data_IF_783613837781
#
_entry.id   IF_783613837781
#
_cell.length_a   1.000
_cell.length_b   1.000
_cell.length_c   1.000
_cell.angle_alpha   90.00
_cell.angle_beta   90.00
_cell.angle_gamma   90.00
#
_symmetry.space_group_name_H-M   'P 1'
#
loop_
_entity.id
_entity.type
_entity.pdbx_description
1 polymer ?
#
# COMPACT_ATOMS: atom_id res chain seq x y z
N UNK A 1 -18.07 22.16 57.92
CA UNK A 1 -17.01 21.31 58.92
C UNK A 1 -16.46 20.53 58.15
N UNK A 2 -14.80 20.66 58.72
CA UNK A 2 -14.31 21.18 60.21
C UNK A 2 -12.96 21.03 59.34
N UNK A 3 -12.64 22.59 59.66
CA UNK A 3 -11.67 22.91 60.81
C UNK A 3 -10.03 22.70 61.19
N UNK A 4 -8.78 23.22 61.54
CA UNK A 4 -7.92 22.85 61.57
C UNK A 4 -7.44 22.39 62.94
N UNK A 5 -6.41 22.27 63.80
CA UNK A 5 -4.95 23.05 64.12
C UNK A 5 -4.14 22.75 63.29
N UNK A 6 -3.07 24.07 63.42
CA UNK A 6 -2.71 25.00 64.50
C UNK A 6 -1.74 25.21 65.60
N UNK A 7 -0.07 25.39 65.69
CA UNK A 7 0.16 26.07 67.03
C UNK A 7 0.89 24.97 68.01
N UNK A 8 2.02 25.06 68.02
CA UNK A 8 2.53 26.26 69.09
C UNK A 8 4.30 26.45 68.93
N UNK A 9 5.11 27.17 68.86
CA UNK A 9 6.29 27.47 69.63
C UNK A 9 7.72 28.29 69.32
N UNK A 10 8.37 29.02 69.97
CA UNK A 10 8.08 30.15 70.56
C UNK A 10 9.59 30.42 71.26
N UNK A 11 10.10 31.84 71.13
CA UNK A 11 11.20 32.95 71.40
C UNK A 11 12.50 32.07 71.10
N UNK A 12 13.57 33.08 71.68
CA UNK A 12 13.75 34.34 72.49
C UNK A 12 14.85 35.13 71.98
N UNK A 13 15.02 36.19 71.94
CA UNK A 13 15.94 37.83 72.37
C UNK A 13 17.18 37.30 72.21
N UNK A 14 18.06 38.19 71.83
CA UNK A 14 19.21 39.25 72.56
C UNK A 14 19.36 40.34 72.13
N UNK A 15 19.75 41.27 72.38
CA UNK A 15 20.29 42.83 72.29
C UNK A 15 21.23 43.20 72.75
N UNK A 16 22.13 44.06 71.83
CA UNK A 16 23.03 44.73 71.50
C UNK A 16 22.91 45.59 70.41
N UNK A 17 22.95 46.84 70.13
CA UNK A 17 23.35 48.26 71.13
C UNK A 17 23.30 49.16 69.93
N UNK A 18 22.54 50.55 70.83
CA UNK A 18 22.42 51.93 70.11
C UNK A 18 23.97 52.74 70.62
N UNK A 19 23.94 53.11 69.35
CA UNK A 19 24.58 54.80 69.41
C UNK A 19 24.23 55.23 68.10
N UNK A 20 24.21 56.54 68.10
CA UNK A 20 23.71 57.86 67.65
C UNK A 20 24.61 58.87 66.78
N UNK A 21 24.27 59.55 65.63
CA UNK A 21 24.49 60.75 65.17
C UNK A 21 24.04 60.88 64.24
N UNK A 22 23.41 61.40 63.71
CA UNK A 22 23.00 63.26 63.43
C UNK A 22 23.54 63.02 61.72
N UNK A 23 22.13 63.67 60.99
CA UNK A 23 21.45 63.54 59.67
C UNK A 23 22.52 64.60 58.34
N UNK A 24 22.26 64.18 56.95
CA UNK A 24 22.02 65.19 56.32
C UNK A 24 20.83 64.56 55.46
N UNK A 25 19.81 65.14 54.81
CA UNK A 25 18.74 65.23 54.58
C UNK A 25 18.80 65.77 52.92
N UNK A 26 19.18 64.72 52.08
CA UNK A 26 19.22 64.96 50.48
C UNK A 26 18.98 63.84 49.65
N UNK A 27 18.42 63.68 48.44
CA UNK A 27 17.32 63.23 47.74
C UNK A 27 17.70 62.06 47.39
N UNK A 28 17.37 60.67 47.95
CA UNK A 28 17.13 59.71 47.59
C UNK A 28 16.35 59.39 46.95
N UNK A 29 14.85 60.28 47.18
CA UNK A 29 13.63 60.37 46.13
C UNK A 29 13.61 60.17 44.91
N UNK A 30 14.08 60.97 44.63
CA UNK A 30 14.76 62.13 43.01
C UNK A 30 15.30 60.49 42.24
N UNK A 31 16.90 59.88 43.06
CA UNK A 31 16.96 58.90 42.07
C UNK A 31 16.79 57.84 42.44
N UNK A 32 15.92 57.60 42.91
CA UNK A 32 14.65 56.43 42.84
C UNK A 32 13.85 56.40 41.67
N UNK A 33 13.17 57.35 41.70
CA UNK A 33 12.39 57.88 40.39
C UNK A 33 12.95 57.71 39.49
N UNK A 34 13.60 58.29 39.35
CA UNK A 34 15.04 58.72 37.87
C UNK A 34 15.31 57.04 37.60
N UNK A 35 15.81 55.93 38.70
CA UNK A 35 15.75 54.47 38.63
C UNK A 35 14.48 53.84 37.63
N UNK A 36 13.39 53.90 38.63
CA UNK A 36 12.02 53.18 37.84
C UNK A 36 11.90 53.94 36.98
N UNK A 37 11.91 55.21 36.41
CA UNK A 37 11.66 55.42 35.12
C UNK A 37 12.66 55.26 33.83
N UNK A 38 14.14 55.00 33.94
CA UNK A 38 15.01 54.64 33.08
C UNK A 38 14.67 52.81 32.92
N UNK A 39 14.30 52.35 34.22
CA UNK A 39 13.70 50.70 34.22
C UNK A 39 12.52 50.70 33.32
N UNK A 40 11.71 51.38 33.46
CA UNK A 40 10.19 51.61 32.62
C UNK A 40 10.39 52.07 31.18
N UNK A 41 11.88 53.25 30.79
CA UNK A 41 12.16 53.33 29.63
C UNK A 41 12.84 52.44 29.42
N UNK A 42 13.79 51.75 29.76
CA UNK A 42 14.47 50.40 29.59
C UNK A 42 13.28 49.16 29.05
N UNK A 43 12.24 48.75 29.87
CA UNK A 43 11.45 47.79 29.79
C UNK A 43 10.31 48.24 28.38
N UNK A 44 10.38 49.61 28.00
CA UNK A 44 9.38 50.05 26.46
C UNK A 44 10.39 49.54 25.72
N UNK A 45 11.56 49.86 25.88
CA UNK A 45 12.22 49.56 24.86
C UNK A 45 13.21 48.41 24.17
N UNK A 46 12.53 47.55 25.44
CA UNK A 46 13.16 46.27 25.03
C UNK A 46 11.34 45.08 25.47
N UNK A 47 10.57 46.54 24.89
CA UNK A 47 9.20 45.47 24.87
C UNK A 47 9.11 46.36 22.78
N UNK A 48 9.92 46.07 22.25
CA UNK A 48 9.67 46.60 20.59
C UNK A 48 11.13 45.32 20.10
N UNK A 49 10.75 45.13 18.75
CA UNK A 49 12.16 44.38 18.41
C UNK A 49 12.26 43.06 18.78
N UNK A 50 11.00 42.05 19.30
CA UNK A 50 11.49 40.48 19.30
C UNK A 50 10.15 40.56 19.41
N UNK A 51 9.53 38.57 18.39
CA UNK A 51 7.96 38.87 17.94
C UNK A 51 7.53 39.06 16.74
N UNK A 52 8.21 39.48 15.59
CA UNK A 52 6.99 39.30 14.44
C UNK A 52 7.72 38.74 13.69
N UNK A 53 7.26 37.53 13.05
CA UNK A 53 7.41 36.46 12.14
C UNK A 53 7.32 37.27 10.68
N UNK A 54 6.30 38.42 11.03
CA UNK A 54 6.06 38.64 9.24
C UNK A 54 7.16 39.69 8.79
N UNK A 55 8.04 39.18 7.74
CA UNK A 55 9.38 39.66 7.30
C UNK A 55 9.03 40.54 6.46
N UNK A 56 9.67 41.49 6.10
CA UNK A 56 9.39 43.09 5.09
C UNK A 56 10.75 43.03 4.42
N UNK A 57 11.19 42.09 3.70
CA UNK A 57 12.16 42.21 2.70
C UNK A 57 11.43 41.20 1.88
N UNK A 58 11.60 40.68 0.90
CA UNK A 58 11.29 39.90 -0.48
C UNK A 58 12.39 39.77 -1.04
N UNK A 59 13.56 40.99 -1.05
CA UNK A 59 14.76 40.83 -2.04
C UNK A 59 15.00 39.29 -2.68
N UNK A 60 15.85 38.65 -1.56
CA UNK A 60 16.13 36.99 -1.83
C UNK A 60 14.61 36.44 -2.14
N UNK A 61 13.22 36.60 -2.49
CA UNK A 61 12.41 35.60 -2.79
C UNK A 61 12.75 36.03 -4.75
N UNK A 62 13.51 37.45 -5.13
CA UNK A 62 12.65 37.55 -6.47
C UNK A 62 13.20 36.76 -7.61
N UNK A 63 14.87 36.33 -7.43
CA UNK A 63 15.34 35.45 -8.26
C UNK A 63 14.81 34.16 -7.91
N UNK A 64 14.32 32.94 -9.32
CA UNK A 64 13.48 32.09 -9.06
C UNK A 64 14.63 30.85 -9.39
N UNK A 65 15.28 31.38 -10.19
CA UNK A 65 16.49 30.32 -10.84
C UNK A 65 17.72 30.13 -9.70
N UNK A 66 17.88 30.78 -8.70
CA UNK A 66 18.87 31.01 -7.23
C UNK A 66 18.31 30.30 -6.45
N UNK A 67 16.60 29.66 -6.09
CA UNK A 67 16.14 29.22 -5.35
C UNK A 67 16.79 27.57 -4.55
N UNK A 68 17.75 26.72 -5.50
CA UNK A 68 18.10 25.92 -4.67
C UNK A 68 19.21 26.01 -4.34
N UNK A 69 20.00 27.46 -4.65
CA UNK A 69 21.12 27.49 -3.37
C UNK A 69 20.97 28.36 -2.03
N UNK A 70 19.36 28.98 -2.30
CA UNK A 70 18.87 29.68 -1.00
C UNK A 70 18.34 28.80 0.23
N UNK A 71 19.01 28.59 1.33
CA UNK A 71 18.44 28.05 2.61
C UNK A 71 17.60 28.36 3.51
N UNK A 72 17.03 29.84 3.31
CA UNK A 72 15.99 30.41 3.78
C UNK A 72 14.78 30.44 2.98
N UNK A 73 14.81 28.85 2.37
CA UNK A 73 13.66 28.75 1.49
C UNK A 73 13.09 27.59 2.60
N UNK A 74 12.39 27.68 3.84
CA UNK A 74 11.60 26.98 4.17
C UNK A 74 10.69 26.53 3.86
N UNK A 75 9.95 25.68 3.83
CA UNK A 75 8.98 24.51 3.36
C UNK A 75 7.97 25.25 2.38
N UNK A 76 7.84 26.41 3.19
CA UNK A 76 6.38 27.41 2.52
C UNK A 76 6.95 28.82 2.45
N UNK A 77 6.79 29.36 1.62
CA UNK A 77 6.94 31.24 1.84
C UNK A 77 5.76 31.81 0.63
N UNK A 78 4.94 32.72 1.82
CA UNK A 78 3.66 33.59 1.33
C UNK A 78 4.57 35.28 0.94
N UNK A 79 4.57 35.93 -0.02
CA UNK A 79 4.32 37.32 -0.29
C UNK A 79 3.46 38.29 -1.16
N UNK A 80 2.79 39.05 -0.60
CA UNK A 80 1.78 39.97 -0.91
C UNK A 80 1.81 41.43 -1.12
N UNK A 81 1.91 42.06 -2.44
CA UNK A 81 2.29 43.51 -2.90
C UNK A 81 0.25 43.71 -2.95
N UNK A 82 0.71 45.20 -2.66
CA UNK A 82 -1.11 45.70 -2.28
C UNK A 82 -0.76 46.78 -3.31
N UNK A 83 -1.64 47.88 -3.69
CA UNK A 83 -1.87 48.75 -4.87
C UNK A 83 -2.04 49.93 -3.64
N UNK A 84 -0.77 50.74 -4.35
CA UNK A 84 -0.59 51.93 -3.75
C UNK A 84 -1.74 52.98 -4.09
N UNK A 85 -1.72 54.19 -3.48
CA UNK A 85 -2.61 55.68 -3.89
C UNK A 85 -1.84 56.12 -5.35
N UNK A 86 -0.81 55.50 -5.83
CA UNK A 86 -0.57 56.00 -7.00
C UNK A 86 -0.29 55.27 -7.97
N UNK A 87 -1.52 53.62 -7.72
CA UNK A 87 -2.15 52.91 -8.52
C UNK A 87 -0.73 51.53 -8.98
N UNK A 88 0.65 52.10 -8.20
CA UNK A 88 1.48 50.91 -8.14
C UNK A 88 1.53 49.76 -7.31
N UNK A 89 2.07 48.65 -7.70
CA UNK A 89 1.81 47.41 -6.75
C UNK A 89 3.08 47.76 -6.22
N UNK A 90 3.14 47.52 -4.58
CA UNK A 90 4.17 47.68 -3.78
C UNK A 90 3.85 46.45 -2.66
N UNK A 91 5.39 46.14 -2.26
CA UNK A 91 5.28 45.20 -1.32
C UNK A 91 4.59 45.66 -0.29
N UNK A 92 3.78 44.70 0.70
CA UNK A 92 3.74 44.62 1.71
C UNK A 92 4.15 43.92 3.31
N UNK A 93 3.89 42.66 2.74
CA UNK A 93 4.80 41.67 3.98
C UNK A 93 5.32 40.34 2.78
N UNK A 94 5.92 39.62 3.37
CA UNK A 94 6.39 38.12 3.20
C UNK A 94 6.73 37.32 4.47
N UNK A 95 5.97 36.00 4.04
CA UNK A 95 6.18 34.94 5.94
C UNK A 95 6.43 33.99 5.42
N UNK A 96 7.63 33.62 6.12
CA UNK A 96 8.33 32.16 6.08
C UNK A 96 7.36 31.21 6.68
N UNK A 97 7.60 29.85 6.59
CA UNK A 97 6.72 28.98 7.06
C UNK A 97 6.97 27.25 7.04
N UNK A 98 8.15 27.27 7.94
CA UNK A 98 8.93 26.04 7.77
C UNK A 98 8.28 24.99 8.22
N UNK A 99 6.65 25.00 9.06
CA UNK A 99 6.36 23.86 9.67
C UNK A 99 4.81 24.34 9.27
N UNK A 100 4.18 23.50 8.37
CA UNK A 100 2.78 23.99 7.81
C UNK A 100 1.72 24.00 8.82
N UNK A 101 1.78 22.86 9.75
CA UNK A 101 0.39 22.87 11.19
C UNK A 101 0.29 24.04 11.80
N UNK A 102 0.99 25.32 11.25
CA UNK A 102 0.68 26.85 11.49
C UNK A 102 0.53 27.50 10.35
N UNK A 103 0.76 27.33 9.43
CA UNK A 103 0.68 27.90 7.88
C UNK A 103 -0.66 29.06 7.93
N UNK A 104 -1.95 28.58 8.69
CA UNK A 104 -2.85 29.19 8.29
C UNK A 104 -2.98 30.69 9.06
N UNK A 105 -2.56 30.03 10.33
CA UNK A 105 -3.00 31.12 11.57
C UNK A 105 -1.24 32.23 11.05
N UNK A 106 -0.58 31.85 11.29
CA UNK A 106 0.53 33.19 11.02
C UNK A 106 0.34 33.69 9.82
N UNK A 107 0.23 33.57 8.59
CA UNK A 107 -0.38 33.66 7.15
C UNK A 107 -1.55 34.60 7.18
N UNK A 108 -2.42 34.39 8.18
CA UNK A 108 -3.84 35.27 8.07
C UNK A 108 -3.11 36.62 9.10
N UNK A 109 -2.32 36.17 10.10
CA UNK A 109 -2.15 37.09 10.95
C UNK A 109 -1.45 38.29 10.26
N UNK A 110 -0.08 37.79 9.30
CA UNK A 110 0.93 38.74 9.09
C UNK A 110 0.31 39.45 7.36
N UNK A 111 -0.48 38.54 6.96
CA UNK A 111 -0.82 39.28 5.29
C UNK A 111 -2.54 39.06 5.12
N UNK A 112 -2.93 38.71 6.03
CA UNK A 112 -4.71 38.51 5.96
C UNK A 112 -5.37 37.64 5.54
N UNK A 113 -4.39 37.06 4.82
CA UNK A 113 -5.51 36.31 3.42
C UNK A 113 -4.50 34.74 4.08
N UNK A 114 -4.73 33.34 3.72
CA UNK A 114 -4.42 31.84 4.31
C UNK A 114 -3.85 31.72 2.66
N UNK A 115 -2.64 30.54 3.08
CA UNK A 115 -2.06 30.25 1.70
C UNK A 115 -2.62 28.98 0.66
N UNK A 116 -2.70 29.06 -0.79
CA UNK A 116 -3.25 28.38 -1.25
C UNK A 116 -2.97 26.92 -1.00
N UNK A 117 -4.23 26.02 -0.78
CA UNK A 117 -3.79 24.58 -0.87
C UNK A 117 -3.19 24.07 -1.96
N UNK A 118 -2.26 23.63 -2.04
CA UNK A 118 -0.95 23.30 -2.93
C UNK A 118 -0.79 21.73 -2.52
N UNK A 119 -0.67 20.76 -3.69
CA UNK A 119 -0.85 19.57 -3.97
C UNK A 119 0.37 19.02 -4.68
N UNK A 120 1.22 18.35 -4.63
CA UNK A 120 2.50 18.25 -5.40
C UNK A 120 2.53 16.91 -5.42
N UNK A 121 2.25 16.05 -6.85
CA UNK A 121 2.58 14.79 -6.88
C UNK A 121 3.66 14.39 -7.98
N UNK A 122 4.56 13.44 -8.09
CA UNK A 122 5.84 12.95 -9.31
C UNK A 122 5.13 11.49 -8.96
N UNK A 123 4.45 11.11 -10.23
CA UNK A 123 4.25 9.58 -10.85
C UNK A 123 5.56 8.70 -11.47
N UNK A 124 5.35 7.51 -11.06
CA UNK A 124 6.68 6.71 -11.51
C UNK A 124 7.03 6.69 -13.15
N UNK A 125 6.12 7.32 -13.71
CA UNK A 125 6.47 7.84 -15.34
C UNK A 125 7.60 9.00 -15.28
N UNK A 126 7.78 9.66 -14.23
CA UNK A 126 8.58 11.12 -13.81
C UNK A 126 7.92 12.43 -14.02
N UNK A 127 6.24 12.16 -14.38
CA UNK A 127 5.54 13.57 -14.93
C UNK A 127 5.17 14.45 -13.58
N UNK A 128 5.25 15.47 -13.84
CA UNK A 128 4.92 16.20 -12.48
C UNK A 128 3.55 16.65 -12.38
N UNK A 129 2.38 16.51 -11.34
CA UNK A 129 1.32 17.08 -11.15
C UNK A 129 0.78 17.55 -10.13
N UNK A 130 0.55 19.13 -10.50
CA UNK A 130 0.36 20.27 -9.63
C UNK A 130 -1.53 20.22 -9.38
N UNK A 131 -2.16 20.60 -8.10
CA UNK A 131 -2.78 21.16 -8.09
C UNK A 131 -3.41 21.77 -6.97
N UNK A 132 -4.52 23.06 -6.46
CA UNK A 132 -4.68 23.47 -6.08
C UNK A 132 -6.10 24.16 -6.05
N UNK A 133 -6.51 24.30 -4.59
CA UNK A 133 -8.10 24.74 -4.39
C UNK A 133 -8.11 26.73 -4.85
N UNK A 134 -8.88 26.89 -5.65
CA UNK A 134 -8.95 28.71 -5.80
C UNK A 134 -9.87 29.12 -5.11
N UNK A 135 -10.82 28.48 -3.91
CA UNK A 135 -12.51 29.14 -3.76
C UNK A 135 -12.01 30.09 -2.81
N UNK A 136 -10.88 30.40 -2.45
CA UNK A 136 -10.89 31.28 -1.59
C UNK A 136 -10.10 32.99 -2.47
N UNK A 137 -10.68 32.86 -3.70
CA UNK A 137 -10.04 34.28 -4.73
C UNK A 137 -11.07 34.38 -5.28
N UNK A 138 -11.16 35.68 -6.09
CA UNK A 138 -11.77 36.05 -6.72
C UNK A 138 -12.07 34.95 -8.39
N UNK A 139 -12.58 35.25 -8.76
CA UNK A 139 -13.21 34.16 -10.05
C UNK A 139 -12.28 35.15 -11.41
N UNK A 140 -12.15 35.76 -11.11
CA UNK A 140 -11.80 36.67 -12.09
C UNK A 140 -10.04 36.95 -11.73
N UNK A 141 -9.07 36.22 -10.98
CA UNK A 141 -8.02 36.30 -10.99
C UNK A 141 -7.22 35.46 -11.92
N UNK A 142 -6.00 36.17 -12.04
CA UNK A 142 -5.04 35.70 -13.06
C UNK A 142 -4.33 34.46 -12.59
N UNK A 143 -4.04 33.27 -12.87
CA UNK A 143 -2.86 32.53 -12.42
C UNK A 143 -1.47 32.51 -13.41
N UNK A 144 -0.31 32.63 -12.39
CA UNK A 144 0.51 31.78 -13.57
C UNK A 144 1.57 31.00 -12.35
N UNK A 145 2.29 30.34 -12.97
CA UNK A 145 3.09 29.19 -12.65
C UNK A 145 4.42 28.94 -13.03
N UNK A 146 4.98 28.73 -12.38
CA UNK A 146 6.88 28.24 -12.60
C UNK A 146 7.78 26.77 -11.82
N UNK A 147 8.02 26.13 -11.73
CA UNK A 147 8.90 25.16 -11.27
C UNK A 147 10.60 24.82 -11.12
N UNK A 148 11.72 24.46 -10.22
CA UNK A 148 12.19 24.69 -10.81
C UNK A 148 12.56 23.03 -9.99
N UNK A 149 13.44 22.39 -10.44
CA UNK A 149 14.04 21.06 -9.48
C UNK A 149 15.86 21.10 -9.07
N UNK A 150 15.96 20.84 -7.92
CA UNK A 150 17.06 20.92 -6.93
C UNK A 150 17.93 19.56 -7.54
N UNK A 151 19.01 19.21 -7.99
CA UNK A 151 20.08 18.09 -7.29
C UNK A 151 21.11 19.12 -6.23
N UNK A 152 21.05 18.80 -4.97
CA UNK A 152 21.48 19.88 -4.11
C UNK A 152 21.26 21.18 -3.75
N UNK A 153 22.53 21.77 -4.43
CA UNK A 153 22.15 23.17 -4.93
C UNK A 153 22.05 23.53 -5.71
N UNK A 154 22.18 22.49 -7.38
CA UNK A 154 21.96 23.28 -8.07
C UNK A 154 21.02 22.76 -9.52
N UNK A 155 20.00 24.10 -10.04
CA UNK A 155 19.15 23.99 -10.41
C UNK A 155 18.89 23.22 -11.56
N UNK A 156 18.92 22.31 -11.72
CA UNK A 156 18.43 20.53 -13.06
C UNK A 156 17.87 20.87 -13.81
N UNK A 157 16.48 21.36 -13.12
CA UNK A 157 15.38 21.47 -14.14
C UNK A 157 14.98 22.81 -14.00
N UNK A 158 14.24 23.93 -14.89
CA UNK A 158 13.80 25.21 -14.83
C UNK A 158 12.69 25.20 -15.71
N UNK A 159 11.29 25.72 -15.32
CA UNK A 159 10.20 25.83 -16.30
C UNK A 159 10.10 27.33 -16.71
N UNK A 160 9.26 27.29 -17.39
CA UNK A 160 9.20 28.97 -18.30
C UNK A 160 7.75 28.83 -17.24
N UNK A 161 7.53 30.39 -16.90
CA UNK A 161 6.21 30.89 -16.64
C UNK A 161 5.05 30.65 -17.40
N UNK A 162 4.36 29.70 -17.03
CA UNK A 162 2.55 29.52 -17.83
C UNK A 162 1.47 29.96 -17.09
N UNK A 163 0.63 30.53 -18.24
CA UNK A 163 -0.14 31.12 -17.57
C UNK A 163 -1.55 30.48 -17.76
N UNK A 164 -2.27 30.15 -16.40
CA UNK A 164 -3.06 29.25 -16.37
C UNK A 164 -4.53 29.68 -16.18
N UNK A 165 -5.74 28.92 -17.05
CA UNK A 165 -7.12 29.74 -17.18
C UNK A 165 -7.31 29.10 -15.89
N UNK A 166 -8.11 30.03 -15.80
CA UNK A 166 -9.38 29.63 -14.55
C UNK A 166 -10.93 28.28 -14.66
N UNK A 167 -10.72 27.30 -13.28
CA UNK A 167 -10.91 26.49 -13.33
C UNK A 167 -12.20 26.24 -14.03
N UNK A 168 -12.73 25.37 -14.78
CA UNK A 168 -13.76 24.55 -14.65
C UNK A 168 -13.68 23.14 -13.27
N UNK A 169 -14.40 23.39 -12.47
CA UNK A 169 -14.95 22.22 -11.12
C UNK A 169 -13.76 22.69 -10.17
N UNK A 170 -13.54 24.27 -10.34
CA UNK A 170 -13.28 24.81 -8.91
C UNK A 170 -11.22 24.25 -8.59
N UNK A 171 -10.89 23.11 -8.47
CA UNK A 171 -9.52 22.75 -8.50
C UNK A 171 -8.78 23.08 -10.27
N UNK A 172 -8.19 24.24 -9.80
CA UNK A 172 -6.82 24.42 -11.00
C UNK A 172 -5.55 23.65 -10.47
N UNK A 173 -6.22 22.27 -11.32
CA UNK A 173 -4.96 21.21 -12.03
C UNK A 173 -3.92 22.12 -12.87
N UNK A 174 -2.80 22.28 -12.15
CA UNK A 174 -1.73 22.75 -13.39
C UNK A 174 -1.47 22.04 -14.36
N UNK A 175 -1.80 22.08 -15.06
CA UNK A 175 -1.35 21.60 -16.53
C UNK A 175 -0.18 20.75 -16.61
N UNK A 176 -0.25 19.87 -17.16
CA UNK A 176 0.72 18.52 -17.20
C UNK A 176 1.81 19.19 -17.33
N UNK A 177 2.74 19.31 -16.44
CA UNK A 177 4.85 18.87 -16.94
C UNK A 177 4.94 18.31 -17.88
N UNK A 178 4.55 18.43 -19.39
CA UNK A 178 5.12 17.69 -20.17
C UNK A 178 5.89 18.30 -20.71
N UNK A 179 7.04 18.13 -19.67
CA UNK A 179 8.99 18.49 -20.12
C UNK A 179 9.23 17.44 -20.26
N UNK A 180 9.66 16.96 -20.52
CA UNK A 180 10.83 15.56 -20.71
C UNK A 180 11.15 15.07 -19.44
N UNK A 181 10.75 14.07 -19.13
CA UNK A 181 10.91 13.09 -17.74
C UNK A 181 11.71 13.91 -16.82
N UNK A 182 11.25 14.31 -15.46
CA UNK A 182 11.89 14.69 -14.63
C UNK A 182 13.08 14.06 -13.94
N UNK A 183 14.66 14.45 -13.98
CA UNK A 183 15.57 13.73 -13.97
C UNK A 183 15.71 13.20 -12.78
N UNK A 184 16.35 11.68 -13.03
CA UNK A 184 16.40 10.97 -11.78
C UNK A 184 16.90 11.08 -10.24
N UNK A 185 17.82 12.61 -10.07
CA UNK A 185 18.42 12.56 -9.27
C UNK A 185 17.78 13.93 -8.73
N UNK A 186 16.86 14.32 -8.93
CA UNK A 186 16.44 15.29 -8.04
C UNK A 186 16.18 15.01 -6.53
N UNK A 187 16.36 16.20 -5.56
CA UNK A 187 16.19 16.11 -4.33
C UNK A 187 14.85 16.42 -3.92
N UNK A 188 14.61 17.65 -4.39
CA UNK A 188 13.63 18.55 -4.11
C UNK A 188 13.09 19.37 -5.74
N UNK A 189 11.58 20.04 -5.32
CA UNK A 189 10.93 20.31 -6.49
C UNK A 189 10.39 21.70 -5.52
N UNK A 190 10.70 22.72 -6.31
CA UNK A 190 10.21 24.09 -5.49
C UNK A 190 9.41 24.75 -6.96
N UNK A 191 7.89 24.83 -6.06
CA UNK A 191 6.67 25.17 -6.84
C UNK A 191 6.61 26.97 -6.44
N UNK A 192 6.36 27.74 -7.79
CA UNK A 192 5.99 29.41 -7.60
C UNK A 192 4.63 29.30 -8.21
N UNK A 193 3.76 29.69 -7.66
CA UNK A 193 2.05 30.22 -7.62
C UNK A 193 2.16 31.68 -7.69
N UNK A 194 2.10 32.40 -8.98
CA UNK A 194 1.90 34.13 -8.91
C UNK A 194 -0.25 33.97 -9.22
N UNK A 195 -0.71 34.70 -8.51
CA UNK A 195 -2.03 34.87 -8.53
C UNK A 195 -2.11 36.38 -8.92
N UNK A 196 -3.18 37.42 -9.23
CA UNK A 196 -3.29 38.95 -9.64
C UNK A 196 -4.74 38.85 -9.54
N UNK A 197 -5.21 39.54 -8.72
CA UNK A 197 -6.47 40.70 -9.42
C UNK A 197 -6.16 41.84 -9.36
N UNK A 198 -7.22 42.94 -9.59
CA UNK A 198 -7.10 44.79 -9.42
C UNK A 198 -5.95 44.98 -8.46
N UNK A 199 -6.29 44.74 -6.78
CA UNK A 199 -5.94 45.25 -6.25
C UNK A 199 -4.75 44.65 -5.25
N UNK A 200 -4.52 42.91 -5.39
CA UNK A 200 -3.84 42.23 -4.89
C UNK A 200 -3.01 41.79 -5.97
N UNK A 201 -1.34 41.37 -5.45
CA UNK A 201 -0.21 40.18 -6.27
C UNK A 201 0.11 39.65 -5.22
N UNK A 202 -0.18 38.34 -5.67
CA UNK A 202 0.42 37.16 -4.62
C UNK A 202 1.11 36.54 -4.95
N UNK A 203 1.86 35.82 -4.31
CA UNK A 203 3.38 34.43 -4.19
C UNK A 203 3.34 33.58 -3.66
N UNK A 204 3.48 32.67 -4.08
CA UNK A 204 3.40 31.48 -3.01
C UNK A 204 4.54 30.75 -3.53
N UNK A 205 5.70 30.55 -2.97
CA UNK A 205 6.95 29.53 -3.46
C UNK A 205 6.57 28.24 -2.16
N UNK A 206 6.75 27.22 -2.39
CA UNK A 206 6.60 25.83 -1.74
C UNK A 206 7.38 24.75 -2.51
N UNK A 207 8.26 24.42 -1.12
CA UNK A 207 9.17 23.49 -1.31
C UNK A 207 9.04 22.07 -0.98
N UNK A 208 9.21 20.93 -1.91
CA UNK A 208 9.00 19.70 -1.43
C UNK A 208 10.25 19.05 -1.86
N UNK A 209 10.95 17.78 -0.87
CA UNK A 209 11.30 16.67 -1.11
C UNK A 209 10.66 15.62 -2.10
N UNK A 210 11.50 15.22 -2.76
CA UNK A 210 10.43 14.10 -4.34
C UNK A 210 9.96 13.30 -3.28
N UNK A 211 11.11 12.93 -2.32
CA UNK A 211 10.67 10.96 -1.97
C UNK A 211 8.97 11.36 -1.08
N UNK A 212 8.94 12.47 -0.65
CA UNK A 212 7.67 12.59 0.04
C UNK A 212 6.27 13.10 -1.20
N UNK A 213 7.19 13.57 -2.18
CA UNK A 213 5.60 13.58 -3.29
C UNK A 213 5.96 12.77 -4.61
N UNK A 214 6.74 11.56 -4.11
CA UNK A 214 7.02 10.50 -5.25
C UNK A 214 5.52 9.35 -4.92
N UNK A 215 4.59 9.43 -5.62
CA UNK A 215 3.43 8.50 -5.95
C UNK A 215 3.75 7.04 -6.52
N UNK A 216 4.53 6.36 -5.87
CA UNK A 216 4.28 4.61 -6.31
C UNK A 216 3.37 4.00 -7.47
N UNK A 217 3.72 3.52 -8.18
CA UNK A 217 2.78 2.18 -8.91
C UNK A 217 2.51 1.01 -7.97
N UNK A 218 0.97 0.93 -8.21
CA UNK A 218 0.68 -0.53 -7.53
C UNK A 218 1.71 -1.87 -7.39
N UNK A 219 1.95 -2.70 -6.25
CA UNK A 219 3.05 -3.56 -6.76
C UNK A 219 2.57 -4.61 -7.51
N UNK A 220 3.16 -5.81 -8.26
CA UNK A 220 2.30 -6.77 -8.66
C UNK A 220 2.44 -8.22 -8.14
N UNK A 221 1.17 -8.47 -7.95
CA UNK A 221 0.81 -9.66 -7.20
C UNK A 221 1.43 -10.92 -8.08
N UNK A 222 2.29 -11.61 -7.69
CA UNK A 222 3.07 -12.73 -8.79
C UNK A 222 2.33 -14.07 -7.99
N UNK A 223 1.93 -14.72 -7.03
CA UNK A 223 0.92 -15.53 -6.78
C UNK A 223 0.20 -15.29 -5.62
N UNK A 224 -1.15 -16.50 -5.73
CA UNK A 224 -1.85 -15.91 -5.20
C UNK A 224 -3.54 -17.73 -4.90
N UNK A 225 -2.58 -18.23 -4.24
CA UNK A 225 -3.33 -19.57 -4.33
C UNK A 225 -3.87 -20.33 -3.35
N UNK A 226 -5.11 -21.03 -3.09
CA UNK A 226 -5.53 -21.33 -1.76
C UNK A 226 -4.53 -23.01 -1.71
N UNK A 227 -4.01 -23.18 -1.06
CA UNK A 227 -3.03 -24.78 -0.52
C UNK A 227 -3.93 -25.26 0.74
N UNK A 228 -4.58 -26.20 0.99
CA UNK A 228 -5.82 -26.96 1.75
C UNK A 228 -6.56 -26.11 2.33
N UNK A 229 -5.91 -25.35 3.49
CA UNK A 229 -7.02 -24.25 4.20
C UNK A 229 -6.47 -22.81 4.30
N UNK A 230 -5.53 -22.47 3.39
CA UNK A 230 -4.64 -21.25 3.76
C UNK A 230 -4.93 -20.69 2.43
N UNK A 231 -4.60 -19.78 2.48
CA UNK A 231 -4.87 -18.75 1.37
C UNK A 231 -3.60 -17.40 1.26
N UNK A 232 -2.08 -18.76 0.30
CA UNK A 232 -0.99 -17.85 0.25
C UNK A 232 -0.91 -16.69 -0.89
N UNK A 233 -0.49 -15.30 -0.46
CA UNK A 233 -0.29 -14.47 -1.26
C UNK A 233 1.13 -14.10 -1.79
N UNK A 234 2.01 -13.55 -3.15
CA UNK A 234 2.57 -12.87 -2.82
C UNK A 234 3.05 -12.23 -3.93
N UNK A 235 3.84 -11.51 -3.84
CA UNK A 235 4.29 -10.76 -4.68
C UNK A 235 5.51 -9.50 -4.83
N UNK A 236 5.69 -8.70 -5.80
CA UNK A 236 7.37 -8.05 -6.11
C UNK A 236 7.27 -7.14 -5.42
N UNK A 237 8.66 -6.77 -5.45
CA UNK A 237 9.46 -5.47 -4.88
C UNK A 237 8.87 -4.75 -5.73
N UNK A 238 8.31 -3.28 -5.11
CA UNK A 238 7.87 -2.24 -5.97
C UNK A 238 9.45 -1.84 -6.79
N UNK A 239 9.23 -1.21 -8.60
CA UNK A 239 10.13 -0.64 -9.16
C UNK A 239 10.15 1.13 -8.74
N UNK A 240 11.35 1.14 -8.39
CA UNK A 240 11.46 3.08 -8.21
C UNK A 240 12.61 3.73 -9.46
N UNK A 241 12.44 4.67 -9.45
CA UNK A 241 13.38 5.14 -10.29
C UNK A 241 14.50 5.90 -9.53
N UNK A 242 14.04 6.13 -7.81
CA UNK A 242 14.90 7.01 -7.01
C UNK A 242 15.92 6.00 -6.22
N UNK A 243 16.41 4.88 -7.46
CA UNK A 243 17.39 3.64 -6.94
C UNK A 243 16.86 3.12 -5.41
N UNK A 244 15.40 3.07 -4.33
CA UNK A 244 14.99 2.40 -3.60
C UNK A 244 14.71 1.05 -3.73
N UNK A 245 15.71 0.33 -4.08
CA UNK A 245 15.37 -1.11 -3.95
C UNK A 245 15.54 -1.86 -2.42
N UNK A 246 15.37 -1.25 -1.65
CA UNK A 246 15.64 -2.08 -0.82
C UNK A 246 14.20 -2.67 0.26
N UNK A 247 14.24 -3.49 0.73
CA UNK A 247 12.45 -4.19 1.10
C UNK A 247 12.00 -3.56 2.20
N UNK A 248 12.97 -2.77 3.09
CA UNK A 248 12.61 -2.09 4.04
C UNK A 248 12.08 -1.01 4.03
N UNK A 249 12.45 -0.19 2.53
CA UNK A 249 11.95 1.21 2.07
C UNK A 249 10.22 0.89 2.37
N UNK A 250 9.61 -0.71 2.30
CA UNK A 250 8.28 -0.70 1.84
C UNK A 250 7.32 -0.80 2.86
N UNK A 251 6.20 0.09 2.73
CA UNK A 251 5.11 -0.51 3.76
C UNK A 251 3.44 -0.83 2.92
N UNK A 252 3.71 -2.21 3.04
CA UNK A 252 1.79 -2.45 2.11
C UNK A 252 0.96 -2.97 3.13
N UNK A 253 -0.43 -2.65 2.16
CA UNK A 253 -1.89 -2.99 2.29
C UNK A 253 -2.60 -3.73 1.74
N UNK A 254 -2.76 -5.08 2.12
CA UNK A 254 -3.63 -5.85 1.68
C UNK A 254 -4.92 -5.70 2.10
N UNK A 255 -6.08 -5.93 0.98
CA UNK A 255 -7.30 -5.87 1.09
C UNK A 255 -7.64 -7.60 0.77
N UNK A 256 -7.70 -8.19 1.99
CA UNK A 256 -8.80 -9.42 1.59
C UNK A 256 -10.06 -9.19 1.70
N UNK A 257 -11.22 -9.25 1.17
CA UNK A 257 -12.59 -9.41 1.31
C UNK A 257 -13.29 -8.53 2.16
N UNK A 258 -12.87 -7.18 2.18
CA UNK A 258 -12.68 -6.27 2.87
C UNK A 258 -12.35 -6.08 3.74
N UNK A 259 -11.05 -6.93 4.78
CA UNK A 259 -10.26 -6.86 5.54
C UNK A 259 -9.02 -6.06 5.35
N UNK A 260 -8.72 -5.04 5.55
CA UNK A 260 -7.44 -4.17 5.15
C UNK A 260 -6.20 -5.05 6.37
N UNK A 261 -5.32 -5.72 5.72
CA UNK A 261 -3.96 -5.94 6.44
C UNK A 261 -3.08 -5.23 6.19
N UNK A 262 -1.53 -4.72 6.97
CA UNK A 262 -0.69 -3.94 6.78
C UNK A 262 0.60 -4.76 7.15
N UNK A 263 1.31 -4.53 6.38
CA UNK A 263 2.85 -5.16 5.92
C UNK A 263 3.79 -4.47 5.67
N UNK A 264 5.23 -4.34 6.51
CA UNK A 264 6.31 -3.79 6.58
C UNK A 264 7.39 -4.78 6.69
N UNK A 265 8.20 -4.69 5.38
CA UNK A 265 9.43 -5.24 4.83
C UNK A 265 9.14 -7.01 4.52
N UNK A 266 7.59 -7.21 4.14
CA UNK A 266 7.60 -8.59 3.57
C UNK A 266 7.42 -8.69 1.99
N UNK A 267 7.51 -9.91 1.27
CA UNK A 267 6.63 -9.67 0.25
C UNK A 267 5.78 -10.88 -0.29
N UNK A 268 5.31 -12.15 0.90
CA UNK A 268 4.56 -12.70 1.30
C UNK A 268 3.44 -12.63 2.47
N UNK A 269 1.94 -13.20 2.16
CA UNK A 269 1.09 -13.38 3.30
C UNK A 269 0.80 -14.78 3.47
N UNK A 270 0.07 -15.02 4.29
CA UNK A 270 -0.52 -16.43 4.34
C UNK A 270 -2.00 -15.91 5.69
N UNK A 271 -3.25 -16.34 4.99
CA UNK A 271 -4.39 -16.05 5.82
C UNK A 271 -4.53 -17.81 5.88
N UNK A 272 -5.08 -17.80 7.33
CA UNK A 272 -5.11 -19.44 7.49
C UNK A 272 -6.47 -20.19 8.11
N UNK A 273 -6.99 -21.47 7.62
CA UNK A 273 -8.61 -21.81 7.77
C UNK A 273 -9.24 -20.67 7.57
N UNK A 274 -8.74 -20.77 5.81
CA UNK A 274 -10.19 -20.28 5.20
C UNK A 274 -11.53 -20.70 5.19
N UNK A 275 -12.56 -19.79 4.97
CA UNK A 275 -13.75 -20.40 4.54
C UNK A 275 -13.82 -20.97 2.88
N UNK A 276 -13.24 -22.70 2.49
CA UNK A 276 -13.25 -22.61 1.23
C UNK A 276 -15.18 -22.98 0.35
N UNK A 277 -15.44 -22.71 0.92
CA UNK A 277 -16.68 -22.50 0.39
C UNK A 277 -17.24 -20.88 -0.55
N UNK A 278 -15.76 -19.42 -0.56
CA UNK A 278 -16.35 -18.26 -0.88
C UNK A 278 -15.17 -18.12 -1.70
N UNK A 279 -14.99 -16.81 -2.27
CA UNK A 279 -14.16 -16.60 -3.56
C UNK A 279 -13.94 -15.26 -2.03
N UNK A 280 -12.60 -15.22 -2.35
CA UNK A 280 -11.46 -13.89 -1.67
C UNK A 280 -11.35 -12.75 -3.15
N UNK A 281 -11.92 -11.15 -2.72
CA UNK A 281 -11.11 -10.65 -3.79
C UNK A 281 -9.98 -9.80 -2.56
N UNK A 282 -9.04 -10.17 -3.75
CA UNK A 282 -7.50 -9.72 -3.22
C UNK A 282 -6.93 -8.40 -4.05
N UNK A 283 -6.58 -7.35 -3.04
CA UNK A 283 -6.32 -6.32 -3.91
C UNK A 283 -4.77 -5.69 -2.72
N UNK A 284 -3.82 -5.17 -3.33
CA UNK A 284 -2.80 -4.20 -2.97
C UNK A 284 -2.39 -2.93 -3.19
N UNK A 285 -1.75 -1.70 -2.07
CA UNK A 285 -1.20 -0.91 -2.09
C UNK A 285 0.12 -0.87 -1.87
N UNK A 286 0.52 0.38 -1.82
CA UNK A 286 2.08 0.08 -1.37
C UNK A 286 2.52 1.50 -0.90
N UNK A 287 3.03 1.99 0.18
CA UNK A 287 4.00 3.50 0.54
C UNK A 287 5.28 3.31 0.80
N UNK A 288 6.32 4.52 1.29
CA UNK A 288 7.41 4.11 1.44
C UNK A 288 7.18 4.55 2.62
N UNK A 289 8.27 3.79 3.40
CA UNK A 289 8.55 3.86 5.09
C UNK A 289 9.06 5.09 5.64
N UNK A 290 8.89 5.55 6.74
CA UNK A 290 9.78 6.65 7.39
C UNK A 290 11.35 6.79 7.48
N UNK A 291 12.09 5.22 7.00
CA UNK A 291 13.26 5.01 6.94
C UNK A 291 13.76 5.58 5.50
N UNK A 292 13.14 6.05 4.41
CA UNK A 292 13.41 6.13 3.22
C UNK A 292 13.21 7.48 2.52
N UNK A 293 12.23 8.37 3.44
CA UNK A 293 11.04 9.23 2.98
C UNK A 293 9.77 9.27 2.91
N UNK A 294 9.11 9.31 3.68
CA UNK A 294 7.38 8.65 3.79
C UNK A 294 6.73 9.74 2.56
N UNK A 295 6.59 9.36 1.53
CA UNK A 295 5.40 9.86 0.94
C UNK A 295 4.23 9.88 1.38
N UNK A 296 3.90 11.07 0.98
CA UNK A 296 2.54 11.52 1.28
C UNK A 296 1.19 10.43 0.39
N UNK A 297 1.88 9.68 -0.81
CA UNK A 297 0.63 9.40 -1.30
C UNK A 297 1.29 7.91 -0.67
N UNK A 298 -0.29 6.95 -1.04
CA UNK A 298 0.17 5.57 -1.25
C UNK A 298 -0.24 5.47 -2.56
N UNK A 299 0.25 4.21 -3.54
CA UNK A 299 -0.17 3.66 -4.63
C UNK A 299 -1.32 4.15 -4.66
N UNK A 300 -2.24 3.67 -5.82
CA UNK A 300 -3.42 3.44 -6.26
C UNK A 300 -3.44 1.54 -5.51
N UNK A 301 -4.24 1.22 -5.90
CA UNK A 301 -4.89 -0.01 -5.46
C UNK A 301 -4.91 -0.86 -7.05
N UNK A 302 -4.06 -2.03 -6.51
CA UNK A 302 -3.89 -3.22 -8.02
C UNK A 302 -5.72 -3.35 -8.26
N UNK A 303 -5.59 -4.35 -9.41
CA UNK A 303 -6.80 -4.92 -9.90
C UNK A 303 -7.09 -5.84 -9.20
N UNK A 304 -8.53 -6.56 -8.57
CA UNK A 304 -9.20 -7.14 -8.25
C UNK A 304 -8.87 -8.17 -8.52
N UNK A 305 -8.01 -9.05 -7.75
CA UNK A 305 -7.48 -10.62 -8.21
C UNK A 305 -8.46 -11.54 -7.27
N UNK A 306 -9.94 -12.32 -7.79
CA UNK A 306 -10.18 -13.11 -7.43
C UNK A 306 -10.23 -14.48 -7.12
N UNK A 307 -9.81 -15.01 -6.07
CA UNK A 307 -9.18 -16.46 -5.67
C UNK A 307 -10.08 -17.57 -4.86
N UNK A 308 -10.14 -18.64 -5.21
CA UNK A 308 -11.57 -19.22 -4.39
C UNK A 308 -11.88 -20.39 -5.68
N UNK A 309 -12.85 -21.53 -5.57
CA UNK A 309 -13.04 -22.63 -6.00
C UNK A 309 -13.76 -21.73 -7.14
N UNK A 310 -12.72 -22.72 -8.20
CA UNK A 310 -13.42 -22.63 -9.81
C UNK A 310 -14.31 -24.16 -9.65
N UNK A 311 -14.76 -24.52 -8.41
CA UNK A 311 -15.83 -25.53 -8.29
C UNK A 311 -17.12 -25.25 -7.39
N UNK A 312 -17.99 -25.36 -8.68
CA UNK A 312 -19.27 -25.46 -7.41
C UNK A 312 -19.05 -26.96 -7.03
N UNK A 313 -19.70 -27.47 -6.41
CA UNK A 313 -19.56 -28.75 -5.73
C UNK A 313 -20.67 -29.96 -6.58
N UNK A 314 -21.47 -28.88 -7.05
CA UNK A 314 -22.38 -29.75 -8.06
C UNK A 314 -21.73 -30.49 -9.15
N UNK A 315 -20.78 -29.57 -9.98
CA UNK A 315 -19.71 -30.34 -11.27
C UNK A 315 -18.89 -31.49 -11.07
N UNK A 316 -18.12 -31.61 -9.48
CA UNK A 316 -17.72 -32.93 -10.00
C UNK A 316 -18.74 -34.18 -9.14
N UNK A 317 -19.72 -33.87 -8.96
CA UNK A 317 -20.81 -34.94 -8.43
C UNK A 317 -21.69 -34.74 -9.93
N UNK A 318 -21.58 -33.76 -10.51
CA UNK A 318 -22.37 -34.50 -12.22
C UNK A 318 -22.03 -35.35 -12.91
N UNK A 319 -20.58 -35.31 -13.13
CA UNK A 319 -20.08 -36.22 -14.04
C UNK A 319 -20.26 -37.88 -13.69
N UNK A 320 -19.95 -37.80 -12.31
CA UNK A 320 -20.04 -39.41 -11.58
C UNK A 320 -21.87 -39.47 -11.40
N UNK A 321 -22.60 -38.69 -11.23
CA UNK A 321 -24.27 -38.91 -11.12
C UNK A 321 -24.94 -39.40 -12.73
N UNK A 322 -24.74 -38.51 -13.97
CA UNK A 322 -24.74 -38.75 -14.97
C UNK A 322 -24.47 -39.83 -15.38
N UNK A 323 -22.89 -40.81 -14.90
CA UNK A 323 -22.41 -41.83 -15.88
C UNK A 323 -22.97 -42.93 -14.85
N UNK A 324 -23.67 -42.85 -13.55
CA UNK A 324 -24.30 -43.83 -12.87
C UNK A 324 -25.82 -43.84 -13.51
N UNK A 325 -26.74 -42.62 -13.63
CA UNK A 325 -27.81 -42.44 -13.97
C UNK A 325 -28.10 -43.29 -15.72
N UNK A 326 -27.00 -42.86 -16.61
CA UNK A 326 -27.10 -43.26 -17.74
C UNK A 326 -27.13 -45.03 -17.42
N UNK A 327 -25.89 -45.56 -16.80
CA UNK A 327 -25.19 -46.70 -16.59
C UNK A 327 -26.63 -48.12 -16.24
N UNK A 328 -27.25 -46.98 -14.76
CA UNK A 328 -28.60 -47.75 -14.53
C UNK A 328 -29.74 -47.97 -15.63
N UNK A 329 -30.36 -46.40 -16.45
CA UNK A 329 -30.92 -46.35 -17.64
C UNK A 329 -31.02 -47.22 -18.64
N UNK A 330 -29.74 -47.60 -18.86
CA UNK A 330 -29.18 -48.23 -20.34
C UNK A 330 -29.20 -49.94 -19.68
N UNK A 331 -27.89 -50.00 -18.76
CA UNK A 331 -28.07 -51.70 -18.11
C UNK A 331 -29.11 -52.90 -17.73
N UNK A 332 -30.05 -51.85 -17.39
CA UNK A 332 -31.33 -52.62 -16.41
C UNK A 332 -32.15 -52.92 -17.67
N UNK A 333 -32.66 -51.97 -18.57
CA UNK A 333 -33.24 -53.24 -19.86
C UNK A 333 -32.67 -53.76 -20.61
N UNK A 334 -31.58 -53.50 -20.88
CA UNK A 334 -30.39 -54.27 -21.43
C UNK A 334 -30.21 -55.86 -20.98
N UNK A 335 -29.95 -56.39 -19.91
CA UNK A 335 -29.91 -57.10 -18.65
C UNK A 335 -31.20 -57.66 -19.15
N UNK A 336 -32.37 -56.99 -18.88
CA UNK A 336 -33.74 -58.03 -18.62
C UNK A 336 -33.95 -58.16 -19.91
N UNK A 337 -33.60 -57.44 -21.17
CA UNK A 337 -33.59 -58.08 -22.39
C UNK A 337 -33.14 -58.84 -23.13
N UNK A 338 -31.61 -59.32 -22.30
CA UNK A 338 -30.98 -60.68 -22.51
C UNK A 338 -31.59 -61.79 -21.97
N UNK A 339 -32.05 -61.25 -20.41
CA UNK A 339 -32.37 -62.91 -19.79
C UNK A 339 -33.97 -62.90 -20.87
N UNK A 340 -34.57 -62.31 -21.50
CA UNK A 340 -35.82 -62.46 -21.99
C UNK A 340 -35.55 -63.43 -23.23
N UNK A 341 -34.13 -63.12 -23.68
CA UNK A 341 -33.80 -63.53 -24.93
C UNK A 341 -33.13 -65.19 -24.28
N UNK A 342 -32.18 -65.45 -23.48
CA UNK A 342 -32.24 -66.57 -22.99
C UNK A 342 -33.11 -67.68 -22.55
N UNK A 343 -33.85 -66.88 -21.88
CA UNK A 343 -35.41 -68.00 -21.48
C UNK A 343 -36.30 -68.10 -22.36
N UNK A 344 -36.27 -67.16 -23.78
CA UNK A 344 -37.03 -67.58 -24.94
C UNK A 344 -36.32 -68.95 -25.79
N UNK A 345 -34.80 -68.39 -25.76
CA UNK A 345 -33.91 -70.00 -26.49
C UNK A 345 -33.56 -70.77 -25.75
N UNK A 346 -34.14 -71.37 -24.94
CA UNK A 346 -34.10 -72.39 -23.99
C UNK A 346 -35.63 -72.79 -24.20
N UNK A 347 -36.79 -72.36 -24.17
CA UNK A 347 -37.85 -72.65 -24.59
C UNK A 347 -37.85 -73.06 -26.34
N UNK A 348 -36.98 -72.51 -26.53
CA UNK A 348 -37.08 -73.02 -28.55
C UNK A 348 -36.29 -74.56 -28.53
N UNK A 349 -35.00 -74.70 -27.68
CA UNK A 349 -34.45 -75.57 -27.69
C UNK A 349 -35.16 -76.86 -27.36
N UNK A 350 -35.95 -76.63 -26.02
CA UNK A 350 -36.60 -77.90 -25.09
C UNK A 350 -37.66 -77.96 -26.39
N UNK A 351 -38.00 -77.27 -26.84
CA UNK A 351 -39.05 -77.78 -28.25
C UNK A 351 -38.41 -78.00 -29.80
N UNK A 352 -37.23 -78.19 -30.12
CA UNK A 352 -36.54 -78.24 -31.05
C UNK A 352 -35.66 -79.72 -30.34
N UNK A 353 -35.57 -79.91 -29.63
CA UNK A 353 -35.27 -81.00 -29.30
C UNK A 353 -35.89 -81.60 -27.63
N UNK A 354 -36.77 -82.02 -28.19
CA UNK A 354 -37.48 -82.51 -26.75
C UNK A 354 -36.45 -83.89 -26.16
N UNK A 355 -36.25 -84.09 -24.21
CA UNK A 355 -35.45 -84.35 -23.75
C UNK A 355 -35.55 -85.86 -24.15
N UNK A 356 -34.58 -86.66 -24.94
CA UNK A 356 -34.22 -87.66 -25.64
C UNK A 356 -34.89 -88.87 -24.45
N UNK A 357 -36.12 -89.65 -24.78
CA UNK A 357 -36.58 -90.70 -24.02
C UNK A 357 -35.48 -92.07 -23.60
N UNK A 358 -35.78 -92.31 -21.87
CA UNK A 358 -34.14 -92.52 -21.41
C UNK A 358 -34.39 -93.82 -21.96
N UNK A 359 -33.06 -94.72 -21.80
CA UNK A 359 -32.47 -96.10 -22.57
C UNK A 359 -33.36 -97.21 -22.01
N UNK A 360 -33.88 -97.79 -22.84
CA UNK A 360 -35.36 -98.77 -21.94
C UNK A 360 -34.15 -99.43 -21.42
N UNK A 361 -34.64 -100.17 -20.22
CA UNK A 361 -33.86 -100.89 -18.70
C UNK A 361 -33.06 -101.72 -19.89
N UNK A 362 -33.51 -102.79 -20.74
CA UNK A 362 -32.79 -103.88 -21.11
C UNK A 362 -31.13 -103.38 -21.55
N UNK A 363 -31.01 -102.02 -21.61
CA UNK A 363 -29.40 -101.75 -22.27
C UNK A 363 -28.57 -101.97 -21.42
N UNK A 364 -29.13 -101.08 -20.04
CA UNK A 364 -28.05 -101.45 -18.93
C UNK A 364 -27.66 -102.87 -18.48
N UNK A 365 -28.61 -103.68 -18.25
CA UNK A 365 -27.89 -104.82 -18.17
C UNK A 365 -26.71 -105.57 -19.14
N UNK A 366 -26.25 -104.92 -20.34
CA UNK A 366 -25.36 -105.05 -20.99
C UNK A 366 -24.14 -104.46 -20.86
N UNK A 367 -24.16 -102.92 -20.49
CA UNK A 367 -22.64 -101.94 -20.09
C UNK A 367 -22.53 -103.18 -18.92
N UNK A 368 -23.23 -103.66 -17.94
CA UNK A 368 -22.85 -103.62 -16.39
C UNK A 368 -21.98 -105.57 -16.22
N UNK A 369 -21.29 -105.60 -17.36
CA UNK A 369 -21.33 -107.38 -17.38
C UNK A 369 -19.58 -107.48 -17.98
N UNK A 370 -19.06 -106.89 -18.18
CA UNK A 370 -17.70 -106.69 -18.71
C UNK A 370 -16.72 -106.36 -18.45
N UNK A 371 -16.03 -106.70 -17.17
CA UNK A 371 -15.02 -105.99 -16.10
C UNK A 371 -14.14 -107.36 -15.65
N UNK A 372 -12.85 -107.37 -15.63
CA UNK A 372 -11.88 -108.06 -14.93
C UNK A 372 -10.99 -108.25 -16.25
N UNK A 373 -10.05 -108.10 -16.77
CA UNK A 373 -8.84 -108.61 -16.95
C UNK A 373 -7.28 -107.86 -16.55
N UNK A 374 -6.57 -108.66 -15.82
CA UNK A 374 -5.61 -108.12 -15.08
C UNK A 374 -4.54 -107.19 -16.38
N UNK A 375 -3.50 -106.39 -15.25
CA UNK A 375 -2.41 -106.97 -14.52
C UNK A 375 -1.47 -105.50 -13.87
N UNK A 376 -0.43 -106.07 -12.65
CA UNK A 376 -0.08 -104.95 -11.73
C UNK A 376 1.34 -105.44 -11.53
N UNK A 377 2.64 -104.75 -10.69
CA UNK A 377 2.51 -103.58 -10.68
C UNK A 377 3.69 -102.18 -11.55
N UNK A 378 4.42 -101.11 -10.62
CA UNK A 378 5.09 -101.30 -8.93
C UNK A 378 5.88 -99.77 -9.57
N UNK A 379 5.98 -98.79 -8.35
CA UNK A 379 6.77 -97.93 -8.05
C UNK A 379 7.55 -96.64 -8.61
N UNK A 380 8.23 -95.48 -8.65
CA UNK A 380 8.54 -94.78 -7.36
C UNK A 380 7.88 -93.32 -7.45
N UNK A 381 7.85 -92.51 -6.50
CA UNK A 381 8.82 -91.82 -5.19
C UNK A 381 9.51 -90.73 -6.15
N UNK A 382 9.56 -89.77 -6.00
CA UNK A 382 10.40 -88.70 -6.34
C UNK A 382 9.85 -87.53 -5.39
N UNK A 383 10.25 -85.91 -4.66
CA UNK A 383 9.68 -85.46 -3.88
C UNK A 383 10.73 -83.81 -3.61
N UNK A 384 10.49 -82.43 -3.37
CA UNK A 384 11.09 -81.46 -3.02
C UNK A 384 12.24 -80.79 -4.30
N UNK A 385 12.50 -79.76 -3.93
CA UNK A 385 11.97 -78.71 -2.91
C UNK A 385 11.81 -77.33 -3.50
N UNK A 386 11.66 -76.00 -2.75
CA UNK A 386 11.33 -74.61 -3.55
C UNK A 386 13.11 -74.07 -3.39
N UNK A 387 13.42 -72.64 -4.08
CA UNK A 387 14.57 -71.94 -3.68
C UNK A 387 13.97 -70.55 -4.27
N UNK A 388 14.36 -69.84 -3.14
CA UNK A 388 14.48 -67.62 -3.53
C UNK A 388 15.80 -67.44 -3.91
N UNK A 389 15.93 -66.40 -4.56
CA UNK A 389 17.23 -65.65 -4.64
C UNK A 389 16.22 -63.82 -4.98
N UNK A 390 16.13 -63.39 -4.84
CA UNK A 390 16.86 -62.33 -4.03
C UNK A 390 18.07 -61.48 -5.23
N UNK A 391 17.75 -60.22 -4.83
CA UNK A 391 18.35 -58.39 -5.52
C UNK A 391 19.29 -58.52 -5.51
N UNK A 392 20.14 -57.82 -6.55
CA UNK A 392 20.57 -56.49 -5.97
C UNK A 392 21.13 -55.87 -7.57
N UNK A 393 21.16 -54.46 -7.21
CA UNK A 393 21.65 -53.43 -8.76
C UNK A 393 22.95 -53.31 -9.30
N UNK A 394 22.74 -52.35 -10.24
CA UNK A 394 24.12 -52.24 -10.93
C UNK A 394 24.70 -52.80 -11.98
N UNK A 395 25.43 -52.27 -13.11
CA UNK A 395 25.60 -50.82 -12.88
C UNK A 395 26.69 -50.95 -14.52
N UNK A 396 26.46 -49.95 -15.54
CA UNK A 396 27.36 -49.44 -16.70
C UNK A 396 27.75 -50.32 -17.55
N UNK A 397 28.28 -50.19 -18.96
CA UNK A 397 28.25 -49.25 -19.64
C UNK A 397 28.14 -49.12 -20.99
N UNK A 398 27.81 -48.74 -22.01
CA UNK A 398 27.43 -48.71 -23.50
C UNK A 398 26.89 -47.81 -24.52
N UNK A 399 27.51 -47.29 -25.06
CA UNK A 399 27.21 -46.73 -26.43
C UNK A 399 26.19 -46.63 -27.25
N UNK A 400 25.29 -45.90 -27.71
CA UNK A 400 25.66 -45.48 -29.31
C UNK A 400 24.59 -44.50 -29.09
N UNK A 401 24.85 -44.02 -30.67
CA UNK A 401 23.86 -42.51 -31.17
C UNK A 401 23.31 -42.41 -31.89
N UNK A 402 22.46 -41.94 -32.10
CA UNK A 402 21.76 -41.05 -33.38
C UNK A 402 20.94 -40.11 -33.55
N UNK A 403 20.61 -38.99 -34.22
CA UNK A 403 20.59 -37.98 -34.67
C UNK A 403 18.77 -37.63 -34.34
N UNK A 404 18.43 -36.64 -34.05
CA UNK A 404 17.50 -35.70 -34.81
C UNK A 404 17.19 -34.05 -34.13
#
# INVERSE_FOLDING_TARGET
MMSFPVVPLSSKWHRVGRESTMGICLPWKALSLCLISLCFIISISMATDEDSDCMKSYEPLQNFSEQCENPDIGALVVSVFLRNADGLMQHNASVYIDNPTHAADKSHECIGHPPLNISCAVDMQNHLNFSWDGQSLPGHAHYSISYLGCDGEEAVLESREERVSTPHYHTLIGNQAMTDNVPVNLDDIILRINVSYPDLWYIQTQKWDIRHITKLDPPQIVNATVHGDDLFVQWDLPKTNTGMEQLHCFKYELNVSDEIKAFDSTLHFTEQNIDLTRKYSIQMRVTTTNYCGKSLFWSDWTSVLAVGPIRSPLTDLSNVHIGVIVAIALGLPMILLAVLLLCKFQRVLEKLFPPVPGPSIKIKGLLERDDVTQIVPQKYVEEVPELQFKETLGSEEGEEEENW
#
